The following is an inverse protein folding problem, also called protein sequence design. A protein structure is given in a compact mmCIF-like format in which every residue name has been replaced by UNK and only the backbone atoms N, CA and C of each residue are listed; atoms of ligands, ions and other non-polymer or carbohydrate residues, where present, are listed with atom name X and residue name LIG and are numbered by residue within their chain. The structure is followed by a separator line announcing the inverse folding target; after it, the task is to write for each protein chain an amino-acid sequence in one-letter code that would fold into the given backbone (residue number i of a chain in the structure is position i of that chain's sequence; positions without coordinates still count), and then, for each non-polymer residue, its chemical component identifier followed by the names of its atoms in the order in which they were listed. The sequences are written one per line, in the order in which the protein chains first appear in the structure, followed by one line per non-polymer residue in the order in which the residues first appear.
data_IF_299668106266
#
_entry.id   IF_299668106266
#
_cell.length_a   1.000
_cell.length_b   1.000
_cell.length_c   1.000
_cell.angle_alpha   90.00
_cell.angle_beta   90.00
_cell.angle_gamma   90.00
#
_symmetry.space_group_name_H-M   'P 1'
#
loop_
_entity.id
_entity.type
_entity.pdbx_description
1 polymer ?
#
# COMPACT_ATOMS: atom_id res chain seq x y z
N UNK A 1 2.29 -16.37 -4.88
CA UNK A 1 0.89 -15.78 -4.55
C UNK A 1 0.85 -15.45 -3.10
N UNK A 2 0.61 -14.39 -2.95
CA UNK A 2 1.07 -13.49 -1.63
C UNK A 2 -0.73 -13.71 -1.35
N UNK A 3 -1.14 -14.27 -0.37
CA UNK A 3 -2.63 -14.75 0.53
C UNK A 3 -2.48 -13.18 1.56
N UNK A 4 -3.85 -12.97 1.22
CA UNK A 4 -4.39 -12.05 2.49
C UNK A 4 -3.62 -12.08 4.03
N UNK A 5 -3.22 -13.29 4.57
CA UNK A 5 -2.74 -13.52 5.52
C UNK A 5 -1.43 -12.78 5.81
N UNK A 6 -0.56 -12.98 4.42
CA UNK A 6 1.00 -12.28 3.96
C UNK A 6 0.38 -10.64 4.91
N UNK A 7 -0.40 -10.33 3.93
CA UNK A 7 -0.15 -8.23 4.26
C UNK A 7 -0.67 -8.59 5.75
N UNK A 8 -1.59 -9.31 6.64
CA UNK A 8 -1.93 -9.05 8.04
C UNK A 8 -0.71 -9.29 8.95
N UNK A 9 -0.39 -10.36 8.18
CA UNK A 9 1.82 -10.45 9.04
C UNK A 9 2.49 -9.24 9.00
N UNK A 10 2.44 -8.65 7.65
CA UNK A 10 3.07 -7.30 7.11
C UNK A 10 2.96 -6.21 8.41
N UNK A 11 1.67 -6.02 8.06
CA UNK A 11 1.03 -5.51 8.92
C UNK A 11 1.42 -5.53 10.69
N UNK A 12 1.16 -6.27 10.83
CA UNK A 12 1.83 -6.90 12.93
C UNK A 12 3.18 -6.56 12.82
N UNK A 13 3.95 -6.73 11.44
CA UNK A 13 5.58 -6.80 11.53
C UNK A 13 5.94 -5.29 12.10
N UNK A 14 5.22 -3.98 11.33
CA UNK A 14 5.21 -2.43 10.60
C UNK A 14 4.80 -2.09 12.13
N UNK A 15 4.39 -2.54 12.94
CA UNK A 15 3.37 -2.32 14.19
C UNK A 15 4.36 -2.60 15.43
N UNK A 16 5.15 -3.60 14.95
CA UNK A 16 6.34 -4.16 16.22
C UNK A 16 7.74 -3.34 16.35
N UNK A 17 7.73 -2.86 14.52
CA UNK A 17 9.40 -2.07 14.46
C UNK A 17 9.50 -1.34 15.39
N UNK A 18 10.52 -1.15 15.94
CA UNK A 18 11.10 -0.11 17.01
C UNK A 18 12.16 0.81 15.78
N UNK A 19 11.14 1.54 15.11
CA UNK A 19 11.92 2.36 14.29
C UNK A 19 9.96 2.75 13.34
N UNK A 20 11.17 3.93 12.09
CA UNK A 20 9.70 4.13 11.02
C UNK A 20 9.79 3.18 9.77
N UNK A 21 8.18 2.26 9.60
CA UNK A 21 8.47 1.67 8.30
C UNK A 21 7.28 2.36 7.57
N UNK A 22 8.02 2.30 6.28
CA UNK A 22 6.90 2.53 5.23
C UNK A 22 7.16 1.73 3.98
N UNK A 23 5.34 1.61 3.73
CA UNK A 23 4.86 0.32 2.22
C UNK A 23 4.31 1.10 1.21
N UNK A 24 4.82 0.70 -0.08
CA UNK A 24 4.53 1.27 -0.76
C UNK A 24 3.69 0.26 -1.89
N UNK A 25 2.07 -0.25 -1.85
CA UNK A 25 1.51 -0.92 -2.59
C UNK A 25 0.66 -0.50 -3.62
N UNK A 26 -0.08 -1.46 -4.27
CA UNK A 26 -1.45 -0.88 -5.25
C UNK A 26 -2.67 -0.59 -4.00
N UNK A 27 -3.09 0.43 -4.66
CA UNK A 27 -4.72 0.53 -3.53
C UNK A 27 -5.69 -0.14 -4.01
N UNK A 28 -6.22 -1.01 -3.63
CA UNK A 28 -7.26 -1.26 -3.60
C UNK A 28 -7.71 -1.77 -2.65
N UNK A 29 -9.14 -1.95 -2.53
CA UNK A 29 -10.35 -2.05 -1.03
C UNK A 29 -9.65 -2.69 -0.23
N UNK A 30 -9.28 -4.06 0.01
CA UNK A 30 -8.29 -5.44 0.50
C UNK A 30 -7.39 -4.60 1.23
N UNK A 31 -6.28 -3.73 0.51
CA UNK A 31 -5.11 -3.54 0.78
C UNK A 31 -5.58 -2.20 2.19
N UNK A 32 -6.03 -1.30 1.96
CA UNK A 32 -6.70 -0.28 3.09
C UNK A 32 -7.78 -0.82 4.38
N UNK A 33 -8.07 -2.00 3.71
CA UNK A 33 -8.57 -2.93 5.48
C UNK A 33 -7.64 -3.59 5.99
N UNK A 34 -6.63 -4.03 5.55
CA UNK A 34 -5.09 -4.31 6.10
C UNK A 34 -4.44 -3.72 7.34
N UNK A 35 -4.58 -2.01 6.69
CA UNK A 35 -3.55 -1.12 7.00
C UNK A 35 -4.57 -0.20 7.59
N UNK A 36 -5.59 -0.78 7.64
CA UNK A 36 -6.63 0.82 8.53
C UNK A 36 -6.22 1.11 9.47
N UNK A 37 -5.07 0.76 10.08
CA UNK A 37 -4.38 0.94 11.66
C UNK A 37 -3.42 2.02 11.70
N UNK A 38 -2.95 1.86 10.64
CA UNK A 38 -1.52 3.06 9.44
C UNK A 38 -1.93 4.29 9.30
N UNK A 39 -1.22 5.31 9.26
CA UNK A 39 -1.35 6.27 7.56
C UNK A 39 -1.19 5.96 6.79
N UNK A 40 -1.79 6.64 5.88
CA UNK A 40 -2.19 6.08 4.22
C UNK A 40 -2.28 7.65 3.13
N UNK A 41 -1.32 7.51 2.49
CA UNK A 41 -1.40 8.82 1.54
C UNK A 41 -1.45 8.27 0.14
N UNK A 42 -2.43 8.74 -0.49
CA UNK A 42 -2.65 7.77 -1.98
C UNK A 42 -1.59 8.90 -2.85
N UNK A 43 -0.66 8.65 -3.58
CA UNK A 43 0.06 8.68 -5.06
C UNK A 43 -0.31 7.93 -5.78
N UNK A 44 -0.83 9.03 -7.02
CA UNK A 44 -1.19 9.24 -8.59
C UNK A 44 0.40 8.32 -8.86
N UNK A 45 0.23 6.77 -9.53
CA UNK A 45 1.71 6.82 -9.97
C UNK A 45 0.88 7.02 -11.68
N UNK A 46 1.55 7.95 -12.40
CA UNK A 46 1.82 8.27 -13.58
C UNK A 46 2.43 7.19 -14.81
N UNK A 47 2.06 5.91 -14.60
CA UNK A 47 3.19 5.03 -14.84
C UNK A 47 3.17 5.77 -16.67
N UNK A 48 4.17 6.08 -16.63
CA UNK A 48 4.86 6.99 -18.44
C UNK A 48 5.01 5.23 -18.68
N UNK A 49 4.76 4.54 -18.89
CA UNK A 49 5.52 3.37 -19.82
C UNK A 49 4.43 3.46 -21.05
N UNK A 50 5.51 3.74 -22.27
CA UNK A 50 5.61 4.28 -23.79
C UNK A 50 4.86 2.71 -24.31
N UNK A 51 4.16 2.79 -25.33
CA UNK A 51 3.57 1.83 -26.26
C UNK A 51 2.10 1.21 -25.96
N UNK A 52 1.31 1.62 -26.49
CA UNK A 52 0.23 0.99 -26.88
C UNK A 52 -0.34 -0.18 -25.68
N UNK A 53 -1.69 0.23 -25.99
CA UNK A 53 -2.57 -0.64 -25.82
C UNK A 53 -3.32 -1.50 -24.22
N UNK A 54 -4.01 -0.59 -23.28
CA UNK A 54 -4.96 -1.68 -22.59
C UNK A 54 -5.63 -0.59 -21.98
N UNK A 55 -6.80 -0.98 -21.38
CA UNK A 55 -8.29 -0.66 -21.07
C UNK A 55 -8.02 -1.18 -19.65
N UNK A 56 -7.13 -1.23 -18.66
CA UNK A 56 -7.06 -1.15 -17.21
C UNK A 56 -7.05 0.27 -16.54
N UNK A 57 -7.75 0.74 -16.01
CA UNK A 57 -8.01 1.97 -15.46
C UNK A 57 -6.87 2.30 -14.57
N UNK A 58 -6.43 3.74 -13.96
CA UNK A 58 -5.90 4.11 -13.40
C UNK A 58 -5.76 3.45 -12.10
N UNK A 59 -4.83 2.77 -11.95
CA UNK A 59 -4.23 1.73 -10.71
C UNK A 59 -3.48 2.95 -9.85
N UNK A 60 -4.24 3.52 -8.73
CA UNK A 60 -2.90 4.15 -7.68
C UNK A 60 -2.24 2.92 -6.85
N UNK A 61 -2.00 4.09 -6.44
CA UNK A 61 -0.81 3.62 -5.23
C UNK A 61 -1.12 3.85 -3.79
N UNK A 62 -0.45 3.31 -3.18
CA UNK A 62 -0.79 3.92 -1.45
C UNK A 62 0.78 3.82 -0.85
N UNK A 63 1.23 4.83 -0.09
CA UNK A 63 2.10 5.03 0.75
C UNK A 63 1.50 4.64 2.45
N UNK A 64 1.77 3.84 3.28
CA UNK A 64 1.87 3.22 4.03
C UNK A 64 3.04 3.52 5.37
N UNK A 65 2.22 4.26 6.18
CA UNK A 65 3.31 4.42 7.21
C UNK A 65 3.15 4.13 8.66
N UNK A 66 4.42 3.22 9.44
CA UNK A 66 3.65 3.34 10.90
C UNK A 66 4.07 4.37 11.72
N UNK A 67 4.44 5.67 11.31
CA UNK A 67 4.91 6.66 12.00
C UNK A 67 3.74 8.03 11.41
N UNK A 68 2.92 8.75 12.61
CA UNK A 68 2.05 9.70 11.80
C UNK A 68 0.78 9.63 12.24
N UNK A 69 0.44 8.22 12.99
CA UNK A 69 -0.94 7.93 13.90
C UNK A 69 -0.59 9.10 14.94
N UNK A 70 -1.43 10.13 15.30
CA UNK A 70 -1.56 10.76 16.84
C UNK A 70 -2.35 9.96 17.59
#
# INVERSE_FOLDING_TARGET
MFARADFERLATLMARIRGKAILSINDVPQIRQVFSGFHMEEVSTTYTIGTKNDSRGQRGELLISSFGGS
#
